data_IF_052310246607
#
_entry.id   IF_052310246607
#
_cell.length_a   1.000
_cell.length_b   1.000
_cell.length_c   1.000
_cell.angle_alpha   90.00
_cell.angle_beta   90.00
_cell.angle_gamma   90.00
#
_symmetry.space_group_name_H-M   'P 1'
#
loop_
_entity.id
_entity.type
_entity.pdbx_description
1 polymer ?
#
# COMPACT_ATOMS: atom_id res chain seq x y z
N UNK A 1 15.20 25.66 -21.84
CA UNK A 1 13.92 25.45 -21.17
C UNK A 1 13.18 24.38 -21.15
N UNK A 2 13.40 23.51 -21.96
CA UNK A 2 12.82 22.11 -22.19
C UNK A 2 13.35 21.45 -21.24
N UNK A 3 15.20 21.79 -21.53
CA UNK A 3 16.26 20.48 -20.97
C UNK A 3 16.09 20.67 -19.16
N UNK A 4 15.62 21.82 -18.86
CA UNK A 4 15.55 22.31 -17.10
C UNK A 4 14.37 22.08 -16.72
N UNK A 5 13.54 21.68 -17.21
CA UNK A 5 12.00 21.36 -16.79
C UNK A 5 11.94 19.61 -16.81
N UNK A 6 12.85 18.93 -17.99
CA UNK A 6 12.81 17.63 -17.66
C UNK A 6 13.74 17.05 -16.48
N UNK A 7 14.79 18.03 -16.60
CA UNK A 7 15.41 17.43 -15.25
C UNK A 7 15.18 18.01 -14.17
N UNK A 8 14.20 18.93 -13.90
CA UNK A 8 14.04 19.35 -12.90
C UNK A 8 12.67 20.04 -13.08
N UNK A 9 11.60 19.17 -12.27
CA UNK A 9 10.22 19.81 -12.46
C UNK A 9 9.87 20.39 -11.15
N UNK A 10 10.43 19.91 -9.67
CA UNK A 10 10.82 19.88 -8.74
C UNK A 10 11.36 19.46 -7.92
N UNK A 11 11.46 18.99 -6.68
CA UNK A 11 12.38 18.00 -6.24
C UNK A 11 12.87 16.79 -6.36
N UNK A 12 12.28 16.28 -7.72
CA UNK A 12 12.59 14.92 -8.52
C UNK A 12 12.36 15.71 -10.04
N UNK A 13 13.67 14.76 -10.96
CA UNK A 13 13.23 15.04 -12.44
C UNK A 13 12.10 14.75 -13.34
N UNK A 14 11.58 14.85 -13.99
CA UNK A 14 10.19 14.14 -14.62
C UNK A 14 10.11 12.66 -14.62
N UNK A 15 11.68 12.04 -14.98
CA UNK A 15 11.32 10.54 -14.91
C UNK A 15 11.17 9.84 -13.88
N UNK A 16 12.11 10.61 -12.85
CA UNK A 16 11.54 10.31 -11.40
C UNK A 16 10.25 10.20 -10.49
N UNK A 17 9.97 11.58 -10.87
CA UNK A 17 8.23 11.96 -11.25
C UNK A 17 7.27 10.54 -11.74
N UNK A 18 7.28 10.29 -12.79
CA UNK A 18 6.55 9.58 -13.12
C UNK A 18 6.60 8.18 -12.86
N UNK A 19 7.95 8.23 -12.66
CA UNK A 19 7.82 6.49 -11.87
C UNK A 19 7.24 6.43 -10.66
N UNK A 20 6.97 7.28 -9.91
CA UNK A 20 6.34 7.41 -8.79
C UNK A 20 4.99 7.45 -9.13
N UNK A 21 4.81 8.44 -9.77
CA UNK A 21 2.80 8.22 -10.25
C UNK A 21 2.88 6.83 -10.86
N UNK A 22 3.16 6.68 -11.16
CA UNK A 22 3.27 4.80 -12.02
C UNK A 22 2.93 3.76 -10.49
N UNK A 23 3.84 4.26 -9.91
CA UNK A 23 4.26 3.17 -8.79
C UNK A 23 2.53 3.82 -7.49
N UNK A 24 2.41 4.18 -7.42
CA UNK A 24 0.77 5.12 -6.49
C UNK A 24 -0.25 4.43 -7.43
N UNK A 25 0.02 4.47 -8.62
CA UNK A 25 -1.33 4.25 -9.20
C UNK A 25 -1.31 2.80 -9.85
N UNK A 26 -0.39 1.62 -9.60
CA UNK A 26 -0.35 0.69 -9.41
C UNK A 26 -1.04 -0.39 -8.14
N UNK A 27 -0.17 0.53 -7.12
CA UNK A 27 -0.44 0.65 -5.96
C UNK A 27 -1.59 0.48 -4.91
N UNK A 28 -2.23 1.62 -5.52
CA UNK A 28 -3.64 2.16 -4.93
C UNK A 28 -4.42 2.57 -5.88
N UNK A 29 -4.51 2.72 -7.64
CA UNK A 29 -5.41 2.70 -8.01
C UNK A 29 -5.47 4.35 -8.22
N UNK A 30 -4.45 5.29 -8.09
CA UNK A 30 -4.42 6.73 -8.11
C UNK A 30 -2.96 7.12 -7.57
N UNK A 31 -2.93 8.58 -7.73
CA UNK A 31 -1.78 9.26 -6.86
C UNK A 31 -2.12 10.80 -6.85
N UNK A 32 -1.36 11.59 -5.72
CA UNK A 32 -1.19 12.75 -5.49
C UNK A 32 -0.09 13.63 -6.28
N UNK A 33 -0.18 14.76 -6.57
CA UNK A 33 1.09 16.04 -6.66
C UNK A 33 1.00 16.90 -6.08
N UNK A 34 1.64 17.35 -5.32
CA UNK A 34 1.36 18.92 -4.94
C UNK A 34 1.84 19.66 -5.72
N UNK A 35 1.29 21.07 -6.20
CA UNK A 35 1.52 22.29 -7.42
C UNK A 35 1.85 23.25 -6.77
N UNK A 36 2.45 23.78 -6.90
CA UNK A 36 3.44 24.80 -6.30
C UNK A 36 3.28 26.17 -7.23
N UNK A 37 2.38 27.32 -7.57
CA UNK A 37 3.22 28.17 -8.65
C UNK A 37 3.91 29.33 -7.91
N UNK A 38 4.86 29.62 -8.92
CA UNK A 38 6.42 30.61 -8.41
C UNK A 38 5.58 31.40 -8.73
N UNK A 39 7.04 32.34 -7.63
CA UNK A 39 6.16 33.56 -7.01
C UNK A 39 6.16 34.57 -8.11
N UNK A 40 7.12 34.21 -9.04
CA UNK A 40 7.40 35.50 -10.46
C UNK A 40 5.51 34.52 -11.04
N UNK A 41 4.45 33.62 -10.99
CA UNK A 41 4.44 33.65 -12.09
C UNK A 41 4.33 32.42 -13.44
N UNK A 42 5.43 32.57 -13.45
CA UNK A 42 6.04 31.85 -14.62
C UNK A 42 6.43 30.63 -14.75
N UNK A 43 5.99 29.58 -13.86
CA UNK A 43 6.55 28.30 -13.90
C UNK A 43 5.58 27.76 -12.61
N UNK A 44 5.63 26.43 -12.48
CA UNK A 44 5.40 25.10 -11.61
C UNK A 44 6.16 24.41 -10.91
N UNK A 45 6.08 24.12 -9.68
CA UNK A 45 7.27 23.38 -8.93
C UNK A 45 5.92 21.50 -8.91
N UNK A 46 5.81 21.04 -9.38
CA UNK A 46 5.01 19.95 -9.20
C UNK A 46 5.94 18.54 -8.56
N UNK A 47 5.68 18.50 -7.52
CA UNK A 47 6.08 17.43 -6.46
C UNK A 47 5.50 16.46 -6.03
N UNK A 48 6.39 15.24 -5.76
CA UNK A 48 4.80 14.10 -5.60
C UNK A 48 4.88 13.81 -4.34
N UNK A 49 3.56 13.57 -4.04
CA UNK A 49 2.96 13.43 -2.47
C UNK A 49 2.83 11.86 -2.49
N UNK A 50 3.06 11.27 -1.43
CA UNK A 50 2.91 9.60 -1.15
C UNK A 50 1.34 9.41 -1.44
N UNK A 51 0.33 9.06 -1.93
CA UNK A 51 -0.61 8.82 -2.10
C UNK A 51 -1.62 7.95 -0.78
N UNK A 52 -0.26 7.44 0.21
CA UNK A 52 -1.19 7.01 1.33
C UNK A 52 -1.29 8.09 3.00
N UNK A 53 -0.37 8.97 2.36
CA UNK A 53 -0.49 10.11 3.53
C UNK A 53 -1.31 11.51 3.40
N UNK A 54 -2.41 11.57 1.98
CA UNK A 54 -3.68 11.83 1.99
C UNK A 54 -4.78 11.07 2.38
N UNK A 55 -5.62 11.19 2.93
CA UNK A 55 -7.06 11.66 3.47
C UNK A 55 -8.33 12.29 2.49
N UNK A 56 -8.95 12.32 2.22
CA UNK A 56 -10.13 13.00 1.62
C UNK A 56 -11.08 13.80 2.35
N UNK A 57 -11.28 14.75 2.87
CA UNK A 57 -12.33 15.28 3.93
C UNK A 57 -13.83 15.08 3.69
N UNK A 58 -14.44 15.43 4.38
CA UNK A 58 -15.97 14.76 4.27
C UNK A 58 -16.55 16.24 2.98
N UNK A 59 -16.00 17.32 3.70
CA UNK A 59 -16.24 18.49 2.52
C UNK A 59 -15.96 18.68 1.30
N UNK A 60 -16.24 18.48 0.08
CA UNK A 60 -16.08 18.81 -1.65
C UNK A 60 -14.52 19.40 -1.57
N UNK A 61 -13.86 18.99 -2.43
CA UNK A 61 -12.36 19.65 -2.78
C UNK A 61 -11.38 19.89 -1.34
N UNK A 62 -11.56 19.42 0.02
CA UNK A 62 -10.67 19.04 1.12
C UNK A 62 -9.88 18.33 1.27
N UNK A 63 -8.67 18.35 1.05
CA UNK A 63 -7.83 17.45 1.13
C UNK A 63 -6.46 17.13 2.94
N UNK A 64 -6.53 16.58 3.64
CA UNK A 64 -5.73 16.56 4.59
C UNK A 64 -4.65 15.66 4.86
N UNK A 65 -3.36 16.49 4.39
CA UNK A 65 -1.73 15.46 4.69
C UNK A 65 -1.26 15.74 5.85
N UNK A 66 -0.67 14.51 6.25
CA UNK A 66 0.41 13.76 7.07
C UNK A 66 1.32 12.81 7.11
N UNK A 67 2.03 12.38 7.25
CA UNK A 67 3.33 11.66 7.34
C UNK A 67 2.85 10.85 8.45
N UNK A 68 2.08 11.13 9.17
CA UNK A 68 2.20 9.90 10.68
C UNK A 68 0.37 9.94 11.13
N UNK A 69 -0.40 9.42 10.60
CA UNK A 69 -1.82 9.05 10.35
C UNK A 69 -2.00 8.89 12.04
N UNK A 70 -1.23 7.27 12.36
CA UNK A 70 -1.16 6.16 13.34
C UNK A 70 -0.98 6.98 14.76
N UNK A 71 -0.34 7.98 14.98
CA UNK A 71 0.10 8.86 16.18
C UNK A 71 -0.77 10.11 16.59
N UNK A 72 -1.29 10.54 15.25
CA UNK A 72 -2.26 11.58 15.73
C UNK A 72 -4.11 11.23 15.75
N UNK A 73 -4.49 11.37 16.95
CA UNK A 73 -5.09 11.57 16.94
C UNK A 73 -6.08 12.51 16.62
N UNK A 74 -6.37 13.11 16.07
CA UNK A 74 -7.18 14.41 15.58
C UNK A 74 -7.99 14.91 16.61
N UNK A 75 -8.01 15.89 17.33
CA UNK A 75 -8.70 16.94 18.05
C UNK A 75 -9.49 17.93 16.92
N UNK A 76 -8.55 17.86 16.11
CA UNK A 76 -8.91 19.04 15.36
C UNK A 76 -8.82 19.26 13.95
N UNK A 77 -9.43 19.69 13.00
CA UNK A 77 -9.03 19.82 11.53
C UNK A 77 -7.56 20.74 11.66
N UNK A 78 -7.03 21.33 12.62
CA UNK A 78 -5.87 22.32 12.68
C UNK A 78 -4.87 21.41 12.60
N UNK A 79 -5.34 20.25 13.29
CA UNK A 79 -3.92 18.82 13.47
C UNK A 79 -3.53 18.73 11.98
N UNK A 80 -3.75 19.26 10.88
CA UNK A 80 -3.77 18.45 9.66
C UNK A 80 -2.91 19.51 8.87
N UNK A 81 -2.33 19.30 7.69
CA UNK A 81 -1.53 20.27 6.32
C UNK A 81 -3.32 20.35 5.57
N UNK A 82 -3.66 21.42 5.16
CA UNK A 82 -5.10 21.34 4.49
C UNK A 82 -4.96 21.54 3.00
N UNK A 83 -4.85 20.89 1.94
CA UNK A 83 -4.68 21.11 0.69
C UNK A 83 -5.74 21.18 0.11
N UNK A 84 -5.84 22.37 -1.14
CA UNK A 84 -7.12 22.71 -2.12
C UNK A 84 -6.45 21.86 -3.20
N UNK A 85 -7.37 21.58 -4.13
CA UNK A 85 -7.25 21.54 -5.28
C UNK A 85 -6.47 22.49 -6.19
N UNK A 86 -5.34 21.64 -7.17
CA UNK A 86 -5.49 22.85 -8.01
C UNK A 86 -6.10 23.38 -9.14
N UNK A 87 -6.36 24.59 -9.15
CA UNK A 87 -7.35 24.98 -10.06
C UNK A 87 -6.94 25.20 -11.65
N UNK A 88 -7.50 24.70 -12.40
CA UNK A 88 -7.06 25.07 -13.68
C UNK A 88 -7.84 25.39 -14.81
N UNK A 89 -8.64 26.45 -13.82
CA UNK A 89 -8.77 27.60 -14.57
C UNK A 89 -8.17 28.82 -14.41
N UNK A 90 -6.99 28.99 -14.09
CA UNK A 90 -5.75 29.93 -14.12
C UNK A 90 -6.00 30.80 -12.76
N UNK A 91 -6.92 30.39 -11.86
CA UNK A 91 -7.04 31.34 -10.89
C UNK A 91 -6.00 31.23 -9.88
N UNK A 92 -5.39 30.17 -9.98
CA UNK A 92 -4.31 29.42 -8.84
C UNK A 92 -3.27 31.10 -8.18
N UNK A 93 -3.15 31.38 -7.12
CA UNK A 93 -2.51 32.00 -6.61
C UNK A 93 -0.73 31.54 -6.14
N UNK A 94 -0.52 32.92 -6.82
CA UNK A 94 1.11 32.98 -6.35
C UNK A 94 1.66 32.38 -5.03
N UNK A 95 2.80 31.62 -4.98
CA UNK A 95 3.01 30.69 -4.34
C UNK A 95 2.36 30.01 -3.12
N UNK A 96 0.97 29.55 -3.73
CA UNK A 96 0.47 28.87 -2.33
C UNK A 96 0.38 27.42 -3.22
N UNK A 97 0.03 26.03 -2.38
CA UNK A 97 0.27 24.98 -2.24
C UNK A 97 -0.73 24.19 -2.56
N UNK A 98 -1.22 23.67 -3.40
CA UNK A 98 -2.51 22.69 -4.18
C UNK A 98 -2.38 21.23 -4.43
N UNK A 99 -3.30 20.54 -4.13
CA UNK A 99 -3.00 19.57 -4.79
C UNK A 99 -3.82 18.87 -6.08
N UNK A 100 -3.33 18.54 -6.85
CA UNK A 100 -3.79 17.65 -8.00
C UNK A 100 -4.05 15.74 -7.48
N UNK A 101 -5.53 15.63 -7.01
CA UNK A 101 -5.54 14.31 -6.67
C UNK A 101 -6.47 13.08 -7.86
N UNK A 102 -5.46 12.69 -8.44
CA UNK A 102 -6.33 11.62 -9.14
C UNK A 102 -6.25 10.18 -8.79
N UNK A 103 -7.67 9.78 -8.94
CA UNK A 103 -7.96 8.48 -8.86
C UNK A 103 -8.99 8.24 -10.41
N UNK A 104 -8.61 6.91 -10.36
CA UNK A 104 -9.07 5.96 -11.06
C UNK A 104 -10.47 5.68 -11.16
N UNK A 105 -11.31 6.14 -12.09
CA UNK A 105 -12.96 5.73 -12.36
C UNK A 105 -13.29 4.82 -11.60
N UNK A 106 -14.42 4.10 -11.22
CA UNK A 106 -14.71 3.02 -10.41
C UNK A 106 -16.48 3.54 -10.20
N UNK A 107 -17.83 2.62 -10.87
CA UNK A 107 -18.68 3.17 -10.28
C UNK A 107 -18.66 2.88 -8.73
N UNK A 108 -19.65 3.41 -8.18
CA UNK A 108 -19.60 3.14 -6.81
C UNK A 108 -18.56 3.14 -5.79
N UNK A 109 -17.20 3.91 -6.30
CA UNK A 109 -16.07 4.35 -5.33
C UNK A 109 -16.03 6.11 -5.48
N UNK A 110 -16.33 6.43 -3.94
CA UNK A 110 -16.63 8.34 -4.32
C UNK A 110 -15.35 8.44 -4.02
N UNK A 111 -14.71 8.47 -2.79
CA UNK A 111 -13.31 9.18 -2.22
C UNK A 111 -12.08 8.55 -2.74
N UNK A 112 -11.98 6.79 -2.57
CA UNK A 112 -10.91 6.39 -2.53
C UNK A 112 -10.80 5.81 -3.98
N UNK A 113 -10.01 5.75 -4.77
CA UNK A 113 -9.94 4.41 -5.72
C UNK A 113 -9.57 3.00 -5.36
N UNK A 114 -9.35 2.15 -6.18
CA UNK A 114 -9.50 0.64 -5.72
C UNK A 114 -8.70 -0.14 -7.10
N UNK A 115 -7.21 -0.52 -6.87
CA UNK A 115 -6.43 -1.11 -7.44
C UNK A 115 -6.86 -2.51 -8.59
N UNK A 116 -6.34 -2.39 -9.48
CA UNK A 116 -6.35 -3.19 -10.60
C UNK A 116 -6.48 -4.25 -10.70
N UNK A 117 -5.42 -4.60 -9.17
CA UNK A 117 -4.95 -6.50 -9.09
C UNK A 117 -5.91 -6.95 -8.14
N UNK A 118 -6.47 -5.88 -7.43
CA UNK A 118 -7.95 -6.03 -6.04
C UNK A 118 -8.61 -7.84 -6.58
N UNK A 119 -9.02 -7.79 -7.98
CA UNK A 119 -10.18 -9.05 -8.37
C UNK A 119 -9.03 -10.49 -8.13
N UNK A 120 -7.78 -10.44 -8.79
CA UNK A 120 -6.62 -11.18 -8.35
C UNK A 120 -6.14 -11.93 -6.43
N UNK A 121 -6.58 -10.72 -5.92
CA UNK A 121 -6.06 -11.17 -4.60
C UNK A 121 -6.62 -12.47 -3.97
N UNK A 122 -7.68 -13.19 -4.67
CA UNK A 122 -8.13 -14.33 -4.05
C UNK A 122 -6.67 -15.55 -4.40
N UNK A 123 -5.93 -15.43 -5.90
CA UNK A 123 -5.02 -16.00 -6.31
C UNK A 123 -3.43 -15.97 -5.96
N UNK A 124 -3.82 -14.36 -5.41
CA UNK A 124 -2.28 -14.08 -4.71
C UNK A 124 -2.13 -14.84 -2.99
N UNK A 125 -3.04 -15.06 -2.74
CA UNK A 125 -3.28 -15.60 -1.63
C UNK A 125 -3.24 -16.87 -1.20
N UNK A 126 -3.43 -17.80 -2.47
CA UNK A 126 -3.74 -19.33 -2.97
C UNK A 126 -2.05 -19.24 -3.23
N UNK A 127 -1.48 -18.54 -4.25
CA UNK A 127 0.33 -19.01 -4.07
C UNK A 127 0.91 -18.63 -3.11
N UNK A 128 0.51 -17.51 -2.27
CA UNK A 128 1.05 -17.81 -1.21
C UNK A 128 0.98 -18.95 0.16
N UNK A 129 -0.22 -19.15 0.34
CA UNK A 129 -0.54 -20.70 0.90
C UNK A 129 0.19 -22.18 0.18
N UNK A 130 0.29 -22.02 -1.16
CA UNK A 130 1.28 -22.70 -1.59
C UNK A 130 2.79 -22.59 -1.07
N UNK A 131 3.30 -21.49 -1.80
CA UNK A 131 4.72 -21.13 -1.07
C UNK A 131 4.97 -21.78 0.25
N UNK A 132 4.12 -21.60 1.22
CA UNK A 132 4.39 -22.10 2.86
C UNK A 132 4.06 -23.42 3.14
N UNK A 133 3.05 -23.51 2.00
CA UNK A 133 3.23 -25.62 2.09
C UNK A 133 4.49 -26.17 1.97
N UNK A 134 5.07 -25.48 0.99
CA UNK A 134 6.23 -25.72 0.08
C UNK A 134 7.40 -25.57 0.81
N UNK A 135 7.48 -24.09 1.85
CA UNK A 135 8.54 -24.23 2.87
C UNK A 135 8.04 -25.17 3.94
N UNK A 136 7.30 -25.01 4.66
CA UNK A 136 7.13 -26.11 5.21
C UNK A 136 7.65 -27.18 5.32
N UNK A 137 6.97 -27.99 4.68
CA UNK A 137 7.75 -29.56 3.95
C UNK A 137 9.06 -29.29 3.97
N UNK A 138 9.67 -28.42 3.07
CA UNK A 138 10.83 -28.27 2.81
C UNK A 138 11.89 -28.61 4.25
N UNK A 139 11.43 -27.35 5.16
CA UNK A 139 12.33 -27.15 6.58
C UNK A 139 11.49 -28.55 7.02
N UNK A 140 10.61 -29.21 7.22
CA UNK A 140 10.68 -30.74 7.86
C UNK A 140 10.90 -32.00 7.30
N UNK A 141 11.53 -31.61 6.25
CA UNK A 141 12.24 -32.86 5.19
C UNK A 141 11.36 -34.07 4.59
N UNK A 142 10.42 -33.09 3.85
CA UNK A 142 9.37 -34.10 3.58
C UNK A 142 8.82 -35.51 4.14
N UNK A 143 9.01 -35.07 5.48
CA UNK A 143 8.10 -36.54 6.25
C UNK A 143 6.87 -36.43 5.85
N UNK A 144 6.69 -37.47 4.21
CA UNK A 144 4.88 -38.21 3.84
C UNK A 144 4.53 -38.40 5.53
N UNK A 145 2.56 -38.12 5.79
CA UNK A 145 2.41 -38.43 6.82
C UNK A 145 2.51 -40.06 7.46
N UNK A 146 3.12 -40.33 8.54
CA UNK A 146 3.05 -41.64 8.99
C UNK A 146 1.74 -42.14 9.27
N UNK A 147 1.29 -43.27 8.84
CA UNK A 147 -0.11 -43.53 9.56
C UNK A 147 0.75 -44.94 10.79
N UNK A 148 0.50 -44.77 12.14
CA UNK A 148 0.30 -45.38 13.28
C UNK A 148 -0.86 -46.96 13.12
N UNK A 149 -0.47 -47.92 12.79
CA UNK A 149 -1.57 -49.08 12.70
C UNK A 149 -1.09 -49.77 14.13
N UNK A 150 -1.85 -50.20 14.95
CA UNK A 150 -1.73 -50.89 16.10
C UNK A 150 -2.64 -52.20 15.84
N UNK A 151 -2.13 -52.87 15.80
CA UNK A 151 -2.52 -54.60 15.54
C UNK A 151 -2.98 -55.28 16.90
N UNK A 152 -2.39 -55.06 18.15
CA UNK A 152 -3.03 -55.24 19.49
C UNK A 152 -4.37 -54.51 20.55
N UNK A 153 -4.99 -53.49 19.70
CA UNK A 153 -5.42 -53.14 20.21
C UNK A 153 -5.57 -51.14 20.42
N UNK A 154 -6.46 -50.81 21.24
CA UNK A 154 -5.91 -49.13 21.51
C UNK A 154 -4.82 -48.87 22.50
N UNK A 155 -3.60 -48.39 22.47
CA UNK A 155 -2.69 -48.42 23.67
C UNK A 155 -3.15 -47.37 24.51
N UNK A 156 -3.05 -47.58 25.79
CA UNK A 156 -3.20 -46.62 26.90
C UNK A 156 -2.36 -45.34 27.04
N UNK A 157 -3.60 -44.47 27.33
CA UNK A 157 -3.48 -43.41 27.24
C UNK A 157 -2.10 -42.35 27.81
N UNK A 158 -0.93 -43.09 28.26
CA UNK A 158 0.19 -42.99 28.83
C UNK A 158 1.12 -43.19 27.29
N UNK A 159 0.89 -44.33 27.08
CA UNK A 159 1.50 -44.91 25.40
C UNK A 159 1.36 -43.99 24.67
N UNK A 160 0.00 -43.54 24.36
CA UNK A 160 -0.43 -42.56 23.30
C UNK A 160 0.35 -41.05 23.35
N UNK A 161 0.56 -40.72 24.85
CA UNK A 161 1.35 -39.20 25.42
C UNK A 161 2.71 -39.54 24.76
N UNK A 162 3.24 -40.57 25.54
CA UNK A 162 4.78 -40.78 24.73
C UNK A 162 4.73 -41.01 23.35
N UNK A 163 4.15 -42.08 22.37
CA UNK A 163 3.51 -41.79 20.98
C UNK A 163 3.95 -40.36 20.45
N UNK A 164 2.96 -39.81 20.72
CA UNK A 164 2.75 -38.25 20.22
C UNK A 164 4.25 -37.44 20.62
N UNK A 165 4.44 -37.79 21.57
CA UNK A 165 5.83 -37.01 22.33
C UNK A 165 7.07 -37.28 21.08
N UNK A 166 7.21 -38.58 20.84
CA UNK A 166 8.11 -39.26 19.82
C UNK A 166 8.29 -38.51 18.87
N UNK A 167 6.67 -38.52 18.15
CA UNK A 167 6.06 -38.24 16.93
C UNK A 167 6.74 -37.01 16.84
N UNK A 168 6.11 -35.83 17.92
CA UNK A 168 6.90 -34.57 17.33
C UNK A 168 7.93 -33.76 17.65
N UNK A 169 9.14 -34.74 18.19
CA UNK A 169 10.22 -34.59 18.43
C UNK A 169 10.97 -35.09 17.07
N UNK A 170 10.44 -36.27 16.37
CA UNK A 170 11.34 -36.16 15.02
C UNK A 170 10.86 -35.39 14.05
N UNK A 171 9.92 -34.72 14.40
CA UNK A 171 9.83 -33.48 13.26
C UNK A 171 10.52 -32.16 13.78
N UNK A 172 11.07 -31.90 14.72
CA UNK A 172 11.49 -30.96 14.60
C UNK A 172 12.81 -31.16 15.11
N UNK A 173 13.36 -32.20 14.52
CA UNK A 173 14.90 -32.26 14.73
C UNK A 173 15.13 -31.59 13.18
#
# INVERSE_FOLDING_TARGET
KLENFINNVGNDSLFELTKKIVKDNELFGGYALEVIVTKDGKGLIINHIDFGYIRVGIEEDTYFYTDDWASRKPTSNEDFETLTPFPFDGSAVRGERYIVYYKSYRPNLREYPLPNYVSGVPYIAADYEVANYVLNNTKNGYSGGTIWNFHNGQPTQEAQAYIKKQIKNKHHG
#
